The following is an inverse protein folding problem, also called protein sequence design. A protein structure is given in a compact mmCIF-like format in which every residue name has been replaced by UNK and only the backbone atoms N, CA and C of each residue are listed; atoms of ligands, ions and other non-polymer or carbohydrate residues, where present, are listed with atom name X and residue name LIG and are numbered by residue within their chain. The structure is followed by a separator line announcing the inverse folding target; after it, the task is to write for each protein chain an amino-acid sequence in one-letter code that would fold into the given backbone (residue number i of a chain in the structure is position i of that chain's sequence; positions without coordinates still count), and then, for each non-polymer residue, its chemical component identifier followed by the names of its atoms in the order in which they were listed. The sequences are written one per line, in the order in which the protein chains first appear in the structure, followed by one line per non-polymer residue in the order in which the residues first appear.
data_IF_286305569880
#
_entry.id   IF_286305569880
#
_cell.length_a   1.000
_cell.length_b   1.000
_cell.length_c   1.000
_cell.angle_alpha   90.00
_cell.angle_beta   90.00
_cell.angle_gamma   90.00
#
_symmetry.space_group_name_H-M   'P 1'
#
loop_
_entity.id
_entity.type
_entity.pdbx_description
1 polymer ?
#
# COMPACT_ATOMS: atom_id res chain seq x y z
N UNK A 1 -19.90 -9.90 -7.70
CA UNK A 1 -19.16 -9.39 -6.58
C UNK A 1 -17.72 -8.76 -6.60
N UNK A 2 -16.74 -9.05 -7.30
CA UNK A 2 -15.71 -8.43 -7.64
C UNK A 2 -15.64 -6.95 -8.08
N UNK A 3 -16.68 -6.98 -9.67
CA UNK A 3 -17.04 -5.19 -10.44
C UNK A 3 -17.91 -4.84 -9.28
N UNK A 4 -18.35 -4.68 -8.35
CA UNK A 4 -18.76 -3.86 -7.09
C UNK A 4 -17.63 -2.96 -6.31
N UNK A 5 -16.11 -3.58 -6.58
CA UNK A 5 -15.17 -3.26 -5.83
C UNK A 5 -14.66 -2.45 -7.18
N UNK A 6 -14.38 -3.26 -8.24
CA UNK A 6 -13.32 -2.58 -9.16
C UNK A 6 -14.02 -3.25 -10.53
N UNK A 7 -14.72 -1.52 -10.70
CA UNK A 7 -15.72 -2.11 -11.78
C UNK A 7 -15.01 -2.43 -13.50
N UNK A 8 -14.84 -3.78 -13.82
CA UNK A 8 -14.56 -3.73 -15.23
C UNK A 8 -13.74 -5.11 -15.09
N UNK A 9 -13.02 -5.27 -13.98
CA UNK A 9 -11.82 -5.98 -13.72
C UNK A 9 -12.69 -7.69 -13.50
N UNK A 10 -12.06 -8.76 -14.26
CA UNK A 10 -12.94 -9.60 -14.58
C UNK A 10 -12.32 -10.66 -13.51
N UNK A 11 -12.96 -11.87 -13.17
CA UNK A 11 -12.15 -13.31 -12.66
C UNK A 11 -11.19 -13.54 -13.70
N UNK A 12 -11.41 -13.26 -15.07
CA UNK A 12 -10.04 -13.75 -16.06
C UNK A 12 -8.72 -12.63 -15.53
N UNK A 13 -9.14 -11.32 -15.64
CA UNK A 13 -7.98 -10.51 -15.28
C UNK A 13 -7.35 -10.52 -14.15
N UNK A 14 -8.07 -11.07 -13.12
CA UNK A 14 -7.36 -11.43 -11.92
C UNK A 14 -6.73 -12.82 -11.69
N UNK A 15 -7.61 -13.56 -12.61
CA UNK A 15 -6.61 -15.58 -12.79
C UNK A 15 -5.19 -15.05 -13.34
N UNK A 16 -5.23 -14.26 -14.10
CA UNK A 16 -4.28 -13.97 -14.89
C UNK A 16 -2.86 -13.13 -14.21
N UNK A 17 -3.49 -12.15 -13.29
CA UNK A 17 -2.59 -11.60 -12.40
C UNK A 17 -2.18 -12.55 -11.46
N UNK A 18 -2.90 -12.89 -10.74
CA UNK A 18 -2.70 -13.70 -9.51
C UNK A 18 -1.81 -15.24 -9.76
N UNK A 19 -2.22 -15.89 -10.86
CA UNK A 19 -1.44 -16.88 -11.55
C UNK A 19 -0.14 -16.34 -11.88
N UNK A 20 0.33 -15.24 -12.22
CA UNK A 20 1.37 -14.47 -12.31
C UNK A 20 2.86 -14.43 -11.11
N UNK A 21 2.06 -13.65 -10.28
CA UNK A 21 2.09 -13.92 -8.87
C UNK A 21 2.51 -15.34 -8.26
N UNK A 22 1.59 -16.46 -8.76
CA UNK A 22 1.97 -17.44 -7.76
C UNK A 22 3.28 -18.30 -9.05
N UNK A 23 3.55 -17.74 -10.02
CA UNK A 23 4.27 -18.90 -10.48
C UNK A 23 5.93 -17.90 -10.27
N UNK A 24 6.13 -16.22 -9.95
CA UNK A 24 7.10 -15.68 -10.43
C UNK A 24 7.38 -15.18 -8.69
N UNK A 25 6.42 -14.57 -7.94
CA UNK A 25 6.80 -14.09 -6.93
C UNK A 25 7.05 -14.92 -5.67
N UNK A 26 5.96 -16.20 -5.57
CA UNK A 26 5.97 -16.82 -4.79
C UNK A 26 7.35 -17.83 -4.62
N UNK A 27 7.88 -18.00 -5.29
CA UNK A 27 9.59 -18.95 -5.29
C UNK A 27 10.11 -17.72 -4.98
N UNK A 28 9.95 -16.47 -5.34
CA UNK A 28 11.26 -15.59 -5.12
C UNK A 28 11.16 -14.80 -3.82
N UNK A 29 9.73 -14.73 -2.80
CA UNK A 29 9.67 -15.00 -2.05
C UNK A 29 9.87 -15.69 -1.39
N UNK A 30 9.99 -17.19 -1.12
CA UNK A 30 10.66 -18.20 -0.44
C UNK A 30 12.09 -18.26 -0.59
N UNK A 31 12.48 -17.79 -1.40
CA UNK A 31 14.35 -17.61 -1.45
C UNK A 31 14.86 -16.13 -0.66
N UNK A 32 14.29 -15.09 -0.94
CA UNK A 32 14.84 -14.25 -0.56
C UNK A 32 14.53 -13.93 0.96
N UNK A 33 13.62 -14.22 1.45
CA UNK A 33 12.92 -14.15 2.90
C UNK A 33 13.99 -15.67 3.76
N UNK A 34 14.66 -16.43 3.32
CA UNK A 34 15.58 -17.57 4.10
C UNK A 34 16.49 -16.77 4.82
N UNK A 35 17.42 -15.88 4.47
CA UNK A 35 17.80 -15.68 4.87
C UNK A 35 17.48 -13.93 6.43
N UNK A 36 18.17 -13.97 7.50
CA UNK A 36 17.42 -13.37 8.96
C UNK A 36 18.82 -11.57 8.30
N UNK A 37 17.66 -10.73 8.16
CA UNK A 37 18.51 -9.81 8.09
C UNK A 37 19.03 -8.92 9.32
N UNK A 38 20.04 -8.77 9.37
CA UNK A 38 20.44 -7.79 11.05
C UNK A 38 20.09 -6.91 11.21
N UNK A 39 19.04 -6.76 12.24
CA UNK A 39 18.37 -5.53 12.37
C UNK A 39 19.47 -4.60 13.68
N UNK A 40 19.67 -3.53 13.54
CA UNK A 40 19.92 -2.56 14.44
C UNK A 40 18.99 -2.62 16.01
N UNK A 41 18.92 -3.29 17.28
CA UNK A 41 18.45 -3.08 18.16
C UNK A 41 17.81 -2.31 18.63
N UNK A 42 18.61 -0.92 18.20
CA UNK A 42 17.97 0.95 18.60
C UNK A 42 16.36 0.23 17.55
N UNK A 43 16.94 0.06 16.59
CA UNK A 43 15.42 0.26 15.56
C UNK A 43 14.38 -1.01 16.07
N UNK A 44 14.64 -2.06 16.02
CA UNK A 44 13.68 -3.38 16.53
C UNK A 44 13.19 -3.12 17.82
N UNK A 45 13.60 -2.31 18.94
CA UNK A 45 13.21 -2.39 20.41
C UNK A 45 13.71 -1.09 20.78
N UNK A 46 13.73 0.53 20.09
CA UNK A 46 13.20 1.80 20.78
C UNK A 46 12.19 1.88 21.28
N UNK A 47 12.56 3.27 21.88
CA UNK A 47 11.38 3.55 22.81
C UNK A 47 11.01 5.00 21.39
N UNK A 48 9.69 5.10 20.80
CA UNK A 48 9.46 6.45 20.33
C UNK A 48 8.47 6.97 20.57
N UNK A 49 8.63 8.03 20.87
CA UNK A 49 7.88 9.06 21.71
C UNK A 49 6.75 9.42 20.87
N UNK A 50 5.42 8.79 21.16
CA UNK A 50 4.24 9.62 20.43
C UNK A 50 3.73 10.92 19.72
N UNK A 51 4.85 12.01 20.67
CA UNK A 51 5.11 13.47 20.62
C UNK A 51 5.52 13.60 18.88
N UNK A 52 6.67 12.72 19.13
CA UNK A 52 7.54 13.35 18.31
C UNK A 52 7.19 12.55 16.59
N UNK A 53 6.94 11.39 17.05
CA UNK A 53 6.25 10.52 15.94
C UNK A 53 5.06 11.71 15.48
N UNK A 54 4.07 12.42 16.01
CA UNK A 54 3.52 13.05 15.80
C UNK A 54 3.89 14.31 14.74
N UNK A 55 4.87 15.12 15.51
CA UNK A 55 5.77 16.01 14.78
C UNK A 55 6.21 15.97 13.59
N UNK A 56 6.57 14.90 13.57
CA UNK A 56 7.17 14.08 12.39
C UNK A 56 6.12 13.47 10.59
N UNK A 57 5.24 13.05 11.37
CA UNK A 57 3.81 12.65 10.49
C UNK A 57 3.36 14.60 10.16
N UNK A 58 3.43 15.49 11.12
CA UNK A 58 3.07 16.68 10.31
C UNK A 58 4.30 17.39 9.44
N UNK A 59 5.16 17.25 9.57
CA UNK A 59 6.40 17.39 8.53
C UNK A 59 6.14 16.97 7.63
N UNK A 60 5.62 15.43 7.48
CA UNK A 60 5.34 14.66 5.89
C UNK A 60 4.29 15.45 5.57
N UNK A 61 3.07 15.81 6.25
CA UNK A 61 1.80 16.49 5.41
C UNK A 61 2.26 17.76 4.64
N UNK A 62 3.53 18.27 5.19
CA UNK A 62 4.28 19.33 3.97
C UNK A 62 5.15 19.10 3.10
N UNK A 63 5.74 18.14 3.49
CA UNK A 63 6.70 17.37 2.27
C UNK A 63 6.02 16.88 1.33
N UNK A 64 4.49 16.32 1.08
CA UNK A 64 3.63 15.44 0.29
C UNK A 64 2.35 16.85 -0.27
N UNK A 65 3.04 18.26 0.22
CA UNK A 65 1.63 19.10 -0.03
C UNK A 65 0.63 19.00 0.47
N UNK A 66 -0.04 18.15 1.01
CA UNK A 66 -1.50 17.90 1.27
C UNK A 66 -1.94 19.08 2.19
N UNK A 67 -3.44 20.12 1.82
CA UNK A 67 -3.70 21.05 2.06
C UNK A 67 -4.36 20.84 3.79
N UNK A 68 -3.57 21.44 3.93
CA UNK A 68 -4.84 21.79 5.84
C UNK A 68 -5.59 22.33 5.80
N UNK A 69 -5.92 23.12 5.08
CA UNK A 69 -6.95 24.07 5.35
C UNK A 69 -8.50 23.12 4.66
N UNK A 70 -7.53 22.50 3.88
CA UNK A 70 -9.50 21.25 3.60
C UNK A 70 -8.82 19.92 3.53
N UNK A 71 -8.39 19.69 5.36
CA UNK A 71 -8.23 18.19 5.70
C UNK A 71 -7.28 18.44 6.88
N UNK A 72 -7.46 17.29 7.87
CA UNK A 72 -6.58 17.27 9.08
C UNK A 72 -5.92 16.01 9.00
N UNK A 73 -4.77 15.54 9.82
CA UNK A 73 -4.58 14.39 10.26
C UNK A 73 -5.16 14.56 12.09
N UNK A 74 -5.51 13.32 12.29
CA UNK A 74 -5.88 12.91 13.72
C UNK A 74 -5.27 11.78 14.09
N UNK A 75 -5.85 11.23 14.97
CA UNK A 75 -5.34 9.65 15.89
C UNK A 75 -6.19 9.06 15.97
N UNK A 76 -6.21 7.82 15.21
CA UNK A 76 -7.02 6.15 15.48
C UNK A 76 -6.81 5.33 16.03
N UNK A 77 -7.33 4.27 16.20
CA UNK A 77 -6.74 3.01 16.33
C UNK A 77 -6.59 2.23 15.09
N UNK A 78 -7.37 2.30 13.71
CA UNK A 78 -6.94 1.71 12.61
C UNK A 78 -6.73 3.15 11.78
N UNK A 79 -5.47 3.57 10.99
CA UNK A 79 -5.58 4.75 10.24
C UNK A 79 -6.81 4.13 8.91
N UNK A 80 -6.68 5.73 8.71
CA UNK A 80 -8.06 5.49 7.54
C UNK A 80 -8.47 7.39 6.71
N UNK A 81 -8.61 7.31 5.60
CA UNK A 81 -9.24 8.23 5.16
C UNK A 81 -10.29 8.64 4.80
N UNK A 82 -10.71 9.45 4.94
CA UNK A 82 -12.29 9.75 5.07
C UNK A 82 -12.95 11.28 4.20
N UNK A 83 -13.46 11.75 3.32
CA UNK A 83 -14.09 12.74 3.19
C UNK A 83 -15.66 12.78 3.01
N UNK A 84 -15.75 14.33 2.91
CA UNK A 84 -17.26 14.91 2.40
C UNK A 84 -16.88 15.63 1.11
N UNK A 85 -15.88 16.19 0.81
CA UNK A 85 -16.42 16.71 -0.48
C UNK A 85 -14.49 16.23 -0.92
N UNK A 86 -14.19 17.27 -1.85
CA UNK A 86 -12.55 17.90 -2.40
C UNK A 86 -11.56 18.62 -1.43
N UNK A 87 -12.87 19.12 -0.81
CA UNK A 87 -12.48 20.64 0.57
C UNK A 87 -12.65 19.90 1.76
N UNK A 88 -12.72 18.81 2.34
CA UNK A 88 -12.90 18.77 3.62
C UNK A 88 -12.65 16.84 3.43
N UNK A 89 -11.05 16.43 3.55
CA UNK A 89 -10.36 15.15 3.36
C UNK A 89 -9.61 15.28 4.79
N UNK A 90 -10.52 14.42 5.86
CA UNK A 90 -9.38 13.95 7.11
C UNK A 90 -8.72 12.72 6.82
N UNK A 91 -7.56 12.58 7.25
CA UNK A 91 -6.59 11.14 7.15
C UNK A 91 -6.50 11.08 9.02
N UNK A 92 -6.63 9.34 9.33
CA UNK A 92 -6.08 9.61 10.78
C UNK A 92 -4.64 8.36 11.12
N UNK A 93 -4.01 8.61 11.79
CA UNK A 93 -3.09 7.66 11.79
C UNK A 93 -2.66 7.02 13.50
N UNK A 94 -1.34 5.90 13.57
CA UNK A 94 -1.80 5.36 14.67
C UNK A 94 -0.32 5.70 15.45
N UNK A 95 0.02 6.12 16.48
CA UNK A 95 1.43 6.03 17.05
C UNK A 95 1.79 4.85 18.09
N UNK A 96 2.39 4.10 17.82
CA UNK A 96 3.23 3.04 18.37
C UNK A 96 4.74 3.33 19.28
N UNK A 97 4.85 3.01 20.06
CA UNK A 97 5.88 3.63 20.94
C UNK A 97 7.01 2.81 20.77
N UNK A 98 6.93 1.19 20.34
CA UNK A 98 8.00 0.53 19.88
C UNK A 98 8.21 0.04 18.16
N UNK A 99 7.60 0.98 17.19
CA UNK A 99 7.50 0.14 15.77
C UNK A 99 7.54 1.39 15.28
N UNK A 100 8.73 2.60 14.88
CA UNK A 100 8.82 3.69 14.93
C UNK A 100 7.99 4.25 13.14
N UNK A 101 8.34 3.14 12.11
CA UNK A 101 8.27 3.05 10.84
C UNK A 101 6.36 3.03 10.88
N UNK A 102 5.44 2.73 12.24
CA UNK A 102 4.34 2.21 11.89
C UNK A 102 3.33 3.74 11.63
N UNK A 103 4.08 4.55 12.11
CA UNK A 103 3.03 6.04 12.23
C UNK A 103 3.16 6.13 11.02
N UNK A 104 4.71 6.64 10.72
CA UNK A 104 5.38 7.31 8.91
C UNK A 104 4.68 6.50 7.97
N UNK A 105 4.89 5.49 7.75
CA UNK A 105 4.23 4.32 6.78
C UNK A 105 2.51 4.70 6.72
N UNK A 106 1.69 4.26 7.76
CA UNK A 106 0.73 4.51 7.69
C UNK A 106 -0.20 6.18 7.14
N UNK A 107 0.53 7.45 7.81
CA UNK A 107 0.92 8.41 7.38
C UNK A 107 0.88 8.73 5.89
N UNK A 108 1.95 8.54 5.19
CA UNK A 108 2.04 8.51 3.89
C UNK A 108 1.32 7.35 3.23
N UNK A 109 0.55 6.23 3.52
CA UNK A 109 -0.62 5.29 3.17
C UNK A 109 -1.36 6.65 2.99
N UNK A 110 -2.52 7.14 4.05
CA UNK A 110 -3.78 7.89 4.38
C UNK A 110 -3.34 9.00 3.38
N UNK A 111 -1.86 9.68 3.38
CA UNK A 111 -1.57 11.03 2.44
C UNK A 111 -2.12 10.40 1.16
N UNK A 112 -1.74 9.43 0.54
CA UNK A 112 -1.68 9.17 -0.95
C UNK A 112 -3.04 9.22 -1.35
N UNK A 113 -4.05 8.55 -0.33
CA UNK A 113 -5.54 8.73 -0.49
C UNK A 113 -6.04 9.92 -0.39
N UNK A 114 -5.59 10.56 0.19
CA UNK A 114 -6.15 11.93 0.81
C UNK A 114 -5.75 12.91 -0.23
N UNK A 115 -4.85 12.58 -1.00
CA UNK A 115 -4.50 13.84 -1.96
C UNK A 115 -5.45 13.13 -3.28
N UNK A 116 -5.12 12.06 -3.52
CA UNK A 116 -6.70 11.95 -4.63
C UNK A 116 -7.53 12.64 -4.61
N UNK A 117 -8.41 12.63 -3.06
CA UNK A 117 -9.59 12.80 -2.79
C UNK A 117 -9.65 14.33 -2.99
N UNK A 118 -8.44 15.08 -2.42
CA UNK A 118 -8.84 17.02 -2.94
C UNK A 118 -8.31 17.16 -3.70
N UNK A 119 -7.73 15.84 -5.07
CA UNK A 119 -7.39 16.85 -6.25
C UNK A 119 -8.75 16.12 -7.14
N UNK A 120 -9.33 15.68 -6.89
CA UNK A 120 -11.00 15.34 -7.77
C UNK A 120 -11.15 16.74 -8.05
N UNK A 121 -11.72 16.82 -9.31
CA UNK A 121 -12.16 18.23 -10.27
C UNK A 121 -13.36 18.77 -9.12
N UNK A 122 -13.77 19.72 -8.22
CA UNK A 122 -14.94 20.19 -7.12
C UNK A 122 -16.12 20.07 -8.01
N UNK A 123 -16.10 20.82 -9.49
CA UNK A 123 -17.73 19.95 -10.27
C UNK A 123 -17.98 19.04 -9.79
N UNK A 124 -17.75 17.64 -9.29
CA UNK A 124 -18.22 16.13 -8.85
C UNK A 124 -17.81 16.44 -7.62
N UNK A 125 -18.02 17.09 -6.45
CA UNK A 125 -18.71 17.37 -5.12
C UNK A 125 -20.33 17.30 -5.50
N UNK A 126 -21.02 16.64 -4.05
CA UNK A 126 -22.38 16.40 -4.06
C UNK A 126 -22.89 15.29 -5.19
N UNK A 127 -21.74 15.02 -5.95
CA UNK A 127 -22.66 13.63 -7.58
C UNK A 127 -21.95 12.42 -6.84
N UNK A 128 -22.65 11.25 -7.35
CA UNK A 128 -22.13 9.52 -7.27
C UNK A 128 -20.41 9.68 -8.19
N UNK A 129 -19.99 11.11 -8.98
CA UNK A 129 -18.64 11.15 -9.58
C UNK A 129 -17.76 11.96 -8.59
N UNK A 130 -17.74 11.75 -7.66
CA UNK A 130 -16.97 12.74 -6.16
C UNK A 130 -16.47 11.15 -5.44
N UNK A 131 -15.15 11.64 -5.56
CA UNK A 131 -14.26 10.41 -4.96
C UNK A 131 -13.56 9.76 -6.13
N UNK A 132 -12.87 9.00 -5.42
CA UNK A 132 -11.64 7.85 -6.53
C UNK A 132 -12.71 7.27 -6.96
N UNK A 133 -12.17 6.55 -8.08
CA UNK A 133 -12.99 5.77 -9.56
C UNK A 133 -12.86 4.08 -8.83
N UNK A 134 -12.24 3.66 -8.50
CA UNK A 134 -12.40 2.39 -7.33
C UNK A 134 -11.10 2.16 -6.32
N UNK A 135 -11.75 1.16 -5.69
CA UNK A 135 -11.05 1.16 -4.51
C UNK A 135 -9.69 0.37 -5.42
N UNK A 136 -8.96 -0.60 -6.62
CA UNK A 136 -7.59 -0.20 -6.53
C UNK A 136 -6.84 0.97 -7.35
N UNK A 137 -7.85 2.16 -7.54
CA UNK A 137 -7.04 3.46 -8.23
C UNK A 137 -7.29 3.60 -6.82
N UNK A 138 -7.55 4.33 -6.12
CA UNK A 138 -7.73 4.33 -4.73
C UNK A 138 -6.21 4.14 -4.14
N UNK A 139 -6.30 2.36 -3.87
CA UNK A 139 -5.06 2.12 -3.17
C UNK A 139 -3.97 2.00 -3.80
N UNK A 140 -3.92 2.29 -5.21
CA UNK A 140 -2.61 2.61 -6.34
C UNK A 140 -2.20 3.94 -5.55
N UNK A 141 -2.90 4.70 -5.46
CA UNK A 141 -2.29 6.29 -4.71
C UNK A 141 -1.83 6.03 -3.39
N UNK A 142 -2.14 4.75 -2.64
CA UNK A 142 -1.85 5.14 -1.13
C UNK A 142 -0.56 4.41 -1.33
N UNK A 143 -0.47 3.17 -1.99
CA UNK A 143 0.98 2.34 -2.33
C UNK A 143 1.34 3.11 -3.09
N UNK A 144 1.71 3.91 -3.70
CA UNK A 144 2.57 4.47 -4.53
C UNK A 144 3.03 5.59 -3.55
N UNK A 145 2.54 5.91 -2.90
CA UNK A 145 3.02 7.14 -2.24
C UNK A 145 3.80 6.55 -0.51
N UNK A 146 3.17 5.55 -0.02
CA UNK A 146 3.48 4.78 1.37
C UNK A 146 4.99 4.16 0.63
N UNK A 147 5.20 3.38 -0.54
CA UNK A 147 6.13 2.30 -0.53
C UNK A 147 7.03 2.56 -2.00
N UNK A 148 6.61 3.11 -2.71
CA UNK A 148 7.58 3.70 -4.10
C UNK A 148 8.09 5.22 -3.75
N UNK A 149 7.81 5.88 -3.46
CA UNK A 149 8.35 7.13 -2.68
C UNK A 149 8.50 7.17 -1.41
N UNK A 150 7.86 6.66 -0.45
CA UNK A 150 7.89 6.76 0.79
C UNK A 150 9.00 5.82 1.48
N UNK A 151 8.76 4.29 0.79
CA UNK A 151 10.35 3.19 1.49
C UNK A 151 11.17 3.86 -0.02
N UNK A 152 11.41 4.62 -0.37
CA UNK A 152 12.63 5.39 -1.43
C UNK A 152 13.70 5.24 -0.48
N UNK A 153 14.90 4.87 -1.50
CA UNK A 153 16.17 5.39 -0.68
C UNK A 153 16.58 7.01 -1.16
N UNK A 154 16.35 7.14 -2.62
CA UNK A 154 15.89 8.79 -2.61
C UNK A 154 15.25 10.00 -1.91
N UNK A 155 14.19 9.28 -1.44
CA UNK A 155 13.26 9.81 -0.26
C UNK A 155 14.32 9.98 0.89
N UNK A 156 14.37 9.18 1.52
CA UNK A 156 15.52 9.15 2.49
C UNK A 156 16.74 9.72 3.01
N UNK A 157 17.28 10.02 1.38
CA UNK A 157 18.66 10.65 1.25
C UNK A 157 17.89 12.45 1.82
N UNK A 158 17.14 12.60 1.73
CA UNK A 158 16.29 14.19 1.58
C UNK A 158 15.77 14.04 2.83
N UNK A 159 14.87 12.98 3.78
CA UNK A 159 14.11 13.81 4.86
C UNK A 159 14.66 13.06 6.15
N UNK A 160 15.29 12.08 5.62
CA UNK A 160 16.30 11.32 7.04
C UNK A 160 17.38 12.23 8.19
N UNK A 161 17.84 13.38 7.89
CA UNK A 161 18.19 14.42 8.38
C UNK A 161 16.94 14.70 9.62
N UNK A 162 15.78 15.15 9.11
CA UNK A 162 14.87 15.52 9.93
C UNK A 162 14.54 14.74 10.63
N UNK A 163 14.24 13.27 9.96
CA UNK A 163 13.52 12.91 11.38
C UNK A 163 15.02 12.12 12.35
N UNK A 164 16.40 12.61 12.08
CA UNK A 164 17.12 12.60 13.03
C UNK A 164 17.43 13.28 14.27
N UNK A 165 16.90 14.89 13.63
CA UNK A 165 16.82 15.72 14.21
C UNK A 165 16.07 15.61 15.33
N UNK A 166 14.66 14.78 15.00
CA UNK A 166 13.17 14.60 16.07
C UNK A 166 13.95 13.71 17.09
N UNK A 167 14.69 12.83 16.12
CA UNK A 167 14.91 11.24 17.35
C UNK A 167 16.49 11.09 17.56
N UNK A 168 16.79 12.49 17.29
CA UNK A 168 18.65 12.64 18.21
C UNK A 168 18.99 11.34 18.46
N UNK A 169 18.73 11.17 19.87
CA UNK A 169 18.74 9.61 20.81
C UNK A 169 18.71 8.56 20.01
N UNK A 170 17.50 7.90 19.81
CA UNK A 170 17.38 6.91 18.89
C UNK A 170 17.77 6.29 18.16
N UNK A 171 17.81 7.48 16.91
CA UNK A 171 19.02 7.22 15.78
C UNK A 171 20.13 7.83 15.45
N UNK A 172 20.74 7.41 16.81
CA UNK A 172 22.24 8.38 17.00
C UNK A 172 22.99 6.99 16.73
N UNK A 173 23.82 7.28 15.48
CA UNK A 173 24.98 6.69 14.89
C UNK A 173 24.05 5.25 13.98
N UNK A 174 22.78 5.65 13.35
CA UNK A 174 22.13 4.95 12.78
C UNK A 174 22.48 5.52 11.33
N UNK A 175 22.91 4.89 10.41
CA UNK A 175 23.49 5.57 9.03
C UNK A 175 21.88 5.25 8.08
N UNK A 176 22.03 5.91 7.18
CA UNK A 176 20.74 6.23 6.25
C UNK A 176 20.39 4.77 5.34
N UNK A 177 21.27 3.56 5.38
CA UNK A 177 21.45 2.55 4.74
C UNK A 177 21.14 1.59 5.47
N UNK A 178 21.54 1.79 6.86
CA UNK A 178 20.91 0.95 7.98
C UNK A 178 19.52 1.27 8.37
N UNK A 179 18.87 2.44 7.89
CA UNK A 179 17.41 2.74 8.46
C UNK A 179 16.49 2.57 7.36
N UNK A 180 17.03 2.70 5.83
CA UNK A 180 16.57 1.97 4.79
C UNK A 180 16.37 0.64 4.57
N UNK A 181 17.74 0.00 4.93
CA UNK A 181 17.31 -1.77 5.69
C UNK A 181 16.11 -2.30 5.86
N UNK A 182 16.24 -1.16 7.27
CA UNK A 182 14.69 -1.51 8.05
C UNK A 182 13.82 -1.47 8.01
N UNK A 183 13.53 -0.30 7.19
CA UNK A 183 12.01 -0.02 6.82
C UNK A 183 11.38 -0.90 5.47
N UNK A 184 12.36 -1.71 4.65
CA UNK A 184 12.45 -2.78 3.78
C UNK A 184 12.45 -4.06 4.04
N UNK A 185 12.50 -4.37 5.09
CA UNK A 185 12.73 -5.86 6.10
C UNK A 185 11.29 -6.57 5.21
N UNK A 186 11.81 -7.28 4.42
CA UNK A 186 10.77 -8.56 4.33
C UNK A 186 10.78 -9.95 4.98
N UNK A 187 9.20 -10.09 5.21
CA UNK A 187 9.41 -11.54 6.48
C UNK A 187 8.04 -12.11 6.55
N UNK A 188 8.36 -13.44 5.85
CA UNK A 188 6.72 -13.99 6.03
C UNK A 188 6.17 -13.69 7.66
N UNK A 189 4.95 -13.32 7.31
CA UNK A 189 3.88 -12.97 8.80
C UNK A 189 2.80 -14.05 8.51
N UNK A 190 1.81 -14.17 9.38
CA UNK A 190 0.46 -14.60 9.29
C UNK A 190 -0.27 -13.57 9.19
N UNK A 191 -0.18 -12.33 9.90
CA UNK A 191 -1.23 -11.44 10.08
C UNK A 191 -1.09 -10.37 8.47
N UNK A 192 -2.04 -10.13 7.68
CA UNK A 192 -2.14 -9.48 6.48
C UNK A 192 -1.71 -8.30 6.74
N UNK A 193 -2.40 -7.20 7.69
CA UNK A 193 -2.50 -5.69 7.92
C UNK A 193 -1.05 -5.76 8.57
N UNK A 194 -0.07 -7.03 8.61
CA UNK A 194 1.51 -6.29 9.38
C UNK A 194 2.24 -7.12 7.91
N UNK A 195 1.92 -7.69 7.13
CA UNK A 195 2.90 -7.92 5.99
C UNK A 195 4.21 -6.70 5.42
N UNK A 196 5.26 -6.92 5.49
CA UNK A 196 5.62 -6.52 4.39
C UNK A 196 5.25 -6.35 2.81
N UNK A 197 5.64 -4.97 1.86
CA UNK A 197 5.28 -5.02 0.44
C UNK A 197 5.82 -6.73 -0.35
N UNK A 198 6.73 -7.19 -0.03
CA UNK A 198 6.71 -8.39 -0.87
C UNK A 198 5.93 -9.67 -0.38
N UNK A 199 6.03 -9.54 0.92
CA UNK A 199 4.87 -10.87 1.23
C UNK A 199 3.40 -10.34 1.24
N UNK A 200 2.84 -9.19 1.49
CA UNK A 200 1.32 -8.46 1.11
C UNK A 200 0.41 -9.46 0.05
N UNK A 201 1.34 -9.17 -1.08
CA UNK A 201 -0.08 -9.84 -2.12
C UNK A 201 -0.09 -10.97 -2.16
N UNK A 202 1.09 -11.92 -1.17
CA UNK A 202 0.37 -13.24 -1.10
C UNK A 202 -0.55 -14.00 -0.29
N UNK A 203 -0.82 -12.77 0.55
CA UNK A 203 -1.99 -12.81 1.70
C UNK A 203 -3.39 -12.42 0.98
N UNK A 204 -3.32 -11.42 -0.05
CA UNK A 204 -4.21 -11.23 -0.81
C UNK A 204 -4.96 -12.76 -2.04
N UNK A 205 -3.56 -13.50 -2.03
CA UNK A 205 -3.81 -15.00 -2.90
C UNK A 205 -4.45 -15.52 -2.23
N UNK A 206 -4.31 -15.99 -1.05
CA UNK A 206 -4.75 -16.54 -0.34
C UNK A 206 -6.71 -17.16 -0.18
N UNK A 207 -6.60 -15.39 -0.47
CA UNK A 207 -8.01 -14.60 -0.15
C UNK A 207 -8.84 -14.98 -1.17
N UNK A 208 -8.20 -14.73 -1.92
CA UNK A 208 -8.93 -14.67 -3.61
C UNK A 208 -9.60 -16.05 -3.78
N UNK A 209 -7.97 -17.20 -3.62
CA UNK A 209 -8.47 -18.20 -4.17
C UNK A 209 -9.53 -19.27 -3.36
N UNK A 210 -9.82 -18.51 -1.54
CA UNK A 210 -10.71 -19.19 -0.87
C UNK A 210 -12.21 -18.64 -1.38
N UNK A 211 -12.09 -17.34 -1.50
CA UNK A 211 -13.47 -16.69 -2.08
C UNK A 211 -13.57 -17.30 -3.46
N UNK A 212 -13.03 -17.55 -4.36
CA UNK A 212 -13.57 -18.14 -5.40
C UNK A 212 -14.10 -19.81 -5.18
N UNK A 213 -13.24 -20.48 -4.33
CA UNK A 213 -13.80 -21.82 -3.97
C UNK A 213 -15.12 -21.94 -3.20
N UNK A 214 -15.37 -21.59 -2.27
CA UNK A 214 -16.47 -21.30 -1.70
C UNK A 214 -17.62 -21.03 -2.67
N UNK A 215 -17.44 -19.74 -3.27
CA UNK A 215 -18.51 -19.21 -4.04
C UNK A 215 -18.63 -19.93 -5.21
N UNK A 216 -17.79 -21.03 -6.16
CA UNK A 216 -18.43 -22.11 -6.70
C UNK A 216 -18.49 -23.67 -6.46
N UNK A 217 -18.54 -23.50 -4.71
CA UNK A 217 -19.15 -24.66 -4.26
C UNK A 217 -17.81 -25.60 -4.26
N UNK A 218 -16.45 -25.21 -4.67
CA UNK A 218 -15.65 -26.13 -4.39
C UNK A 218 -15.29 -26.55 -2.55
N UNK A 219 -15.37 -25.66 -1.83
CA UNK A 219 -15.02 -25.42 -0.77
C UNK A 219 -16.35 -25.48 0.13
N UNK A 220 -16.41 -26.25 1.39
CA UNK A 220 -17.28 -25.95 2.58
C UNK A 220 -16.80 -25.16 3.46
N UNK A 221 -17.31 -24.13 3.89
CA UNK A 221 -17.32 -23.69 4.79
C UNK A 221 -16.62 -24.20 5.91
N UNK A 222 -17.04 -25.10 6.55
CA UNK A 222 -16.52 -26.07 7.52
C UNK A 222 -14.94 -26.68 7.70
N UNK A 223 -14.60 -26.15 6.17
CA UNK A 223 -13.23 -26.96 5.51
C UNK A 223 -12.25 -25.65 5.52
N UNK A 224 -12.60 -24.64 5.63
CA UNK A 224 -12.39 -23.11 5.54
C UNK A 224 -10.40 -23.37 6.72
N UNK A 225 -10.66 -23.54 7.74
CA UNK A 225 -9.38 -23.42 8.59
C UNK A 225 -8.86 -24.46 8.25
N UNK A 226 -8.94 -25.79 7.53
CA UNK A 226 -7.78 -26.34 6.86
C UNK A 226 -7.26 -25.70 6.04
N UNK A 227 -8.45 -25.33 5.00
CA UNK A 227 -7.57 -25.17 3.67
C UNK A 227 -6.80 -23.52 3.92
N UNK A 228 -7.54 -22.62 4.41
CA UNK A 228 -6.55 -21.62 5.42
C UNK A 228 -5.07 -21.93 5.15
N UNK A 229 -4.64 -23.04 6.12
CA UNK A 229 -3.54 -23.75 6.94
C UNK A 229 -2.70 -23.94 5.59
N UNK A 230 -3.21 -24.61 4.64
CA UNK A 230 -2.59 -24.94 3.19
C UNK A 230 -1.87 -23.86 2.44
N UNK A 231 -3.24 -23.61 2.21
CA UNK A 231 -2.09 -22.11 1.29
C UNK A 231 -1.84 -20.85 1.81
N UNK A 232 -1.96 -21.10 3.11
CA UNK A 232 -0.78 -20.33 4.05
C UNK A 232 0.63 -20.91 3.95
N UNK A 233 0.57 -22.10 3.88
CA UNK A 233 1.93 -22.46 3.78
C UNK A 233 2.36 -22.83 2.62
N UNK A 234 1.59 -22.69 1.58
CA UNK A 234 1.89 -23.17 -0.11
C UNK A 234 2.59 -21.71 -0.44
N UNK A 235 1.62 -20.45 -0.12
CA UNK A 235 1.93 -18.80 -1.59
C UNK A 235 2.67 -18.56 -0.01
N UNK A 236 2.62 -18.37 0.64
CA UNK A 236 3.35 -17.57 2.25
C UNK A 236 4.72 -18.33 2.73
N UNK A 237 4.29 -19.24 2.65
CA UNK A 237 5.42 -19.98 3.51
C UNK A 237 5.74 -20.36 5.06
N UNK A 238 4.19 -20.27 5.23
CA UNK A 238 4.04 -20.41 6.98
C UNK A 238 2.47 -20.83 7.37
N UNK A 239 2.60 -21.18 8.35
CA UNK A 239 1.31 -21.61 8.42
C UNK A 239 0.99 -21.45 9.98
N UNK A 240 -0.46 -20.95 10.34
CA UNK A 240 -1.17 -19.98 11.32
C UNK A 240 -1.48 -21.74 12.43
N UNK A 241 -0.96 -21.46 13.98
CA UNK A 241 -1.16 -22.99 14.63
C UNK A 241 -2.49 -22.46 15.21
N UNK A 242 -3.65 -21.73 15.31
CA UNK A 242 -5.25 -21.36 15.70
C UNK A 242 -5.91 -20.50 14.55
N UNK A 243 -7.24 -20.49 14.77
CA UNK A 243 -7.56 -19.77 13.94
C UNK A 243 -8.09 -18.30 13.50
N UNK A 244 -7.15 -18.15 14.95
CA UNK A 244 -7.44 -16.57 15.14
C UNK A 244 -6.17 -15.73 14.72
N UNK A 245 -5.23 -16.72 14.45
CA UNK A 245 -3.86 -15.71 13.52
C UNK A 245 -3.78 -16.28 12.11
N UNK A 246 -5.50 -17.61 12.21
CA UNK A 246 -5.71 -18.02 10.47
C UNK A 246 -6.82 -17.24 10.10
N UNK A 247 -7.72 -18.25 9.61
CA UNK A 247 -8.84 -17.57 8.92
C UNK A 247 -9.86 -16.38 9.57
N UNK A 248 -9.78 -16.64 10.60
CA UNK A 248 -10.67 -15.02 11.26
C UNK A 248 -9.90 -13.89 11.95
N UNK A 249 -8.86 -13.79 11.37
CA UNK A 249 -7.65 -12.62 11.54
C UNK A 249 -8.70 -11.34 10.79
N UNK A 250 -9.21 -11.32 9.79
CA UNK A 250 -9.84 -10.61 9.36
C UNK A 250 -11.78 -10.30 9.29
N UNK A 251 -12.02 -9.21 9.32
CA UNK A 251 -13.55 -8.81 9.61
C UNK A 251 -14.14 -8.72 8.00
N UNK A 252 -13.63 -9.16 7.42
CA UNK A 252 -13.97 -8.67 5.58
C UNK A 252 -15.24 -9.56 5.53
N UNK A 253 -15.07 -10.79 5.78
CA UNK A 253 -16.13 -12.34 5.39
C UNK A 253 -17.39 -11.58 6.35
N UNK A 254 -17.81 -11.42 7.33
CA UNK A 254 -18.16 -11.58 8.06
C UNK A 254 -19.16 -10.07 8.37
N UNK A 255 -18.49 -9.13 7.33
CA UNK A 255 -19.11 -7.97 6.94
C UNK A 255 -20.02 -8.53 5.32
N UNK A 256 -19.60 -9.68 4.97
CA UNK A 256 -20.45 -9.82 3.62
C UNK A 256 -19.36 -9.37 2.53
N UNK A 257 -18.18 -9.07 3.24
CA UNK A 257 -17.56 -8.17 1.55
C UNK A 257 -16.57 -9.56 1.09
N UNK A 258 -17.31 -9.82 0.13
CA UNK A 258 -16.81 -10.98 -1.02
C UNK A 258 -16.45 -10.40 -2.27
N UNK A 259 -15.28 -10.97 -2.31
CA UNK A 259 -14.54 -9.93 -3.99
C UNK A 259 -13.50 -8.81 -3.50
N UNK A 260 -13.85 -8.11 -2.58
CA UNK A 260 -13.17 -7.05 -2.05
C UNK A 260 -11.61 -7.36 -1.68
N UNK A 261 -10.93 -8.46 -0.93
CA UNK A 261 -9.71 -8.51 -1.22
C UNK A 261 -8.50 -8.22 -2.23
N UNK A 262 -9.15 -8.95 -3.67
CA UNK A 262 -8.27 -8.31 -4.56
C UNK A 262 -7.69 -7.35 -4.95
N UNK A 263 -8.78 -5.98 -4.44
CA UNK A 263 -8.58 -5.08 -5.10
C UNK A 263 -7.16 -4.58 -4.20
N UNK A 264 -6.79 -4.76 -3.17
CA UNK A 264 -5.42 -4.67 -2.39
C UNK A 264 -4.22 -4.92 -2.97
N UNK A 265 -4.33 -6.02 -3.55
CA UNK A 265 -2.98 -6.36 -4.76
C UNK A 265 -3.20 -5.88 -5.66
N UNK A 266 -4.34 -5.77 -6.55
CA UNK A 266 -4.12 -4.94 -7.87
C UNK A 266 -3.95 -3.66 -7.42
N UNK A 267 -4.55 -2.63 -6.57
CA UNK A 267 -4.20 -1.24 -6.37
C UNK A 267 -2.48 -1.42 -6.33
N UNK A 268 -1.49 -1.73 -5.69
CA UNK A 268 0.03 -1.76 -5.68
C UNK A 268 0.31 -2.38 -7.02
N UNK A 269 -0.41 -3.32 -7.72
CA UNK A 269 0.12 -3.44 -9.50
C UNK A 269 -0.23 -1.68 -9.94
N UNK A 270 -1.49 -1.68 -9.58
CA UNK A 270 -1.94 -0.25 -11.23
C UNK A 270 -0.41 0.60 -10.28
N UNK A 271 -0.14 0.85 -8.99
CA UNK A 271 0.89 1.70 -8.77
C UNK A 271 2.58 1.81 -9.40
N UNK A 272 2.80 0.44 -9.48
CA UNK A 272 3.57 -0.33 -10.61
C UNK A 272 3.98 0.46 -11.60
N UNK A 273 3.37 0.07 -12.08
CA UNK A 273 2.42 0.61 -13.84
C UNK A 273 2.32 1.91 -13.95
N UNK A 274 1.58 2.62 -12.86
CA UNK A 274 1.70 4.14 -13.07
C UNK A 274 2.47 4.69 -12.58
N UNK A 275 3.03 4.37 -11.99
CA UNK A 275 4.90 4.85 -11.72
C UNK A 275 5.98 5.02 -12.63
N UNK A 276 5.71 3.39 -13.12
CA UNK A 276 6.53 3.11 -14.61
C UNK A 276 6.10 4.50 -15.81
N UNK A 277 4.83 4.08 -15.92
CA UNK A 277 4.34 5.27 -17.16
C UNK A 277 4.75 6.66 -16.59
N UNK A 278 4.43 7.22 -15.14
CA UNK A 278 4.95 8.91 -14.53
C UNK A 278 6.32 8.90 -14.95
N UNK A 279 7.47 7.87 -14.57
CA UNK A 279 8.66 7.55 -14.56
C UNK A 279 9.18 7.90 -16.00
N UNK A 280 8.30 8.37 -17.34
CA UNK A 280 8.89 8.15 -18.52
C UNK A 280 8.54 9.72 -19.12
N UNK A 281 7.58 10.42 -18.39
CA UNK A 281 7.42 11.75 -18.62
C UNK A 281 8.07 12.83 -17.53
N UNK A 282 7.99 12.41 -16.22
CA UNK A 282 9.11 12.88 -15.02
C UNK A 282 9.89 12.27 -14.64
N UNK A 283 10.87 12.63 -14.68
CA UNK A 283 12.15 11.63 -13.47
C UNK A 283 11.77 12.10 -11.96
N UNK A 284 10.96 10.72 -11.85
CA UNK A 284 10.28 10.59 -10.70
C UNK A 284 11.18 10.52 -9.22
N UNK A 285 12.27 10.20 -9.47
CA UNK A 285 13.64 9.99 -8.10
C UNK A 285 13.91 11.49 -8.57
N UNK A 286 14.61 11.55 -9.37
CA UNK A 286 15.05 13.56 -9.36
C UNK A 286 14.10 14.00 -8.86
N UNK A 287 12.96 14.42 -8.72
CA UNK A 287 11.79 15.29 -8.44
C UNK A 287 11.78 15.02 -7.32
N UNK A 288 12.06 13.29 -6.23
CA UNK A 288 12.05 13.18 -4.77
C UNK A 288 13.47 13.51 -4.14
N UNK A 289 14.66 13.28 -4.70
CA UNK A 289 15.85 14.09 -4.28
C UNK A 289 15.65 15.59 -4.76
N UNK A 290 15.19 16.23 -5.36
CA UNK A 290 15.48 17.44 -5.11
C UNK A 290 14.15 18.10 -4.32
N UNK A 291 13.42 17.05 -3.41
CA UNK A 291 11.87 17.80 -2.59
C UNK A 291 10.78 18.40 -3.21
N UNK A 292 10.83 17.96 -4.79
CA UNK A 292 9.78 18.54 -5.62
C UNK A 292 8.25 17.49 -5.89
N UNK A 293 7.98 16.67 -4.50
CA UNK A 293 6.78 16.31 -4.47
C UNK A 293 5.93 16.76 -5.34
N UNK A 294 5.52 18.06 -5.35
CA UNK A 294 4.44 18.88 -6.47
C UNK A 294 4.36 18.37 -7.10
N UNK A 295 5.63 18.21 -8.56
CA UNK A 295 5.48 17.79 -9.42
C UNK A 295 4.87 16.15 -9.85
N UNK A 296 4.90 15.33 -9.00
CA UNK A 296 4.60 14.03 -8.46
C UNK A 296 2.72 14.22 -8.25
N UNK A 297 2.52 15.47 -7.34
CA UNK A 297 1.21 15.38 -7.61
C UNK A 297 0.61 16.77 -8.37
N UNK A 298 1.06 16.85 -9.83
CA UNK A 298 0.68 18.01 -10.20
C UNK A 298 0.34 16.74 -11.59
N UNK A 299 1.46 16.09 -11.91
CA UNK A 299 1.23 14.66 -12.99
C UNK A 299 -0.05 13.76 -12.58
N UNK A 300 0.07 13.40 -11.21
CA UNK A 300 -0.94 12.56 -10.70
C UNK A 300 -2.80 13.07 -10.69
N UNK A 301 -2.58 14.71 -10.55
CA UNK A 301 -3.90 15.42 -10.70
C UNK A 301 -4.41 15.21 -12.13
N UNK A 302 -3.44 15.55 -13.11
CA UNK A 302 -3.60 15.75 -14.65
C UNK A 302 -3.71 14.36 -15.06
N UNK A 303 -3.49 13.25 -15.05
CA UNK A 303 -3.76 12.14 -15.36
C UNK A 303 -4.64 11.10 -15.01
N UNK A 304 -5.07 11.36 -13.89
CA UNK A 304 -5.79 10.29 -12.92
C UNK A 304 -6.74 11.22 -11.98
N UNK A 305 -6.44 12.25 -11.21
CA UNK A 305 -7.27 12.87 -9.71
C UNK A 305 -8.21 13.49 -10.28
N UNK A 306 -8.03 14.21 -11.03
CA UNK A 306 -9.39 15.38 -11.66
C UNK A 306 -10.87 14.70 -12.19
N UNK A 307 -10.39 13.58 -12.72
CA UNK A 307 -11.60 12.34 -12.75
C UNK A 307 -12.10 11.88 -12.01
N UNK A 308 -12.27 11.65 -10.83
CA UNK A 308 -13.17 10.91 -9.85
C UNK A 308 -13.38 10.02 -10.06
N UNK A 309 -15.00 9.70 -10.03
CA UNK A 309 -15.36 8.29 -10.62
C UNK A 309 -15.66 8.14 -12.04
N UNK A 310 -15.91 9.81 -13.11
CA UNK A 310 -16.20 10.13 -14.06
C UNK A 310 -15.75 8.97 -15.30
N UNK A 311 -14.53 8.20 -15.14
CA UNK A 311 -13.95 7.48 -15.54
C UNK A 311 -14.07 5.96 -14.91
N UNK A 312 -13.90 5.27 -15.75
CA UNK A 312 -13.83 3.89 -14.98
C UNK A 312 -12.49 3.18 -15.03
N UNK A 313 -12.17 2.58 -14.16
CA UNK A 313 -10.52 2.08 -13.50
C UNK A 313 -10.17 1.59 -15.00
N UNK A 314 -10.13 1.11 -15.82
CA UNK A 314 -9.56 0.71 -17.30
C UNK A 314 -9.22 2.03 -18.04
N UNK A 315 -10.43 2.94 -18.07
CA UNK A 315 -10.06 3.71 -18.81
C UNK A 315 -8.76 4.59 -18.11
N UNK A 316 -9.17 4.90 -16.88
CA UNK A 316 -8.06 5.69 -15.98
C UNK A 316 -6.28 5.16 -16.43
N UNK A 317 -6.29 3.77 -16.32
CA UNK A 317 -5.14 3.08 -16.80
C UNK A 317 -4.51 3.25 -17.60
N UNK A 318 -5.40 2.99 -18.73
CA UNK A 318 -5.29 2.99 -20.11
C UNK A 318 -4.76 4.28 -20.56
N UNK A 319 -5.36 5.40 -20.58
CA UNK A 319 -5.10 6.93 -20.95
C UNK A 319 -3.74 7.12 -20.23
N UNK A 320 -3.39 7.18 -19.16
CA UNK A 320 -2.48 6.92 -18.07
C UNK A 320 -1.36 6.16 -18.44
N UNK A 321 -1.28 4.97 -18.77
CA UNK A 321 -0.04 4.63 -19.16
C UNK A 321 0.12 4.08 -20.74
N UNK A 322 -1.32 4.19 -21.43
CA UNK A 322 -0.93 3.82 -22.63
C UNK A 322 -0.96 2.50 -23.11
N UNK A 323 -1.51 1.54 -21.72
CA UNK A 323 -1.02 0.06 -21.69
C UNK A 323 -2.54 -0.54 -21.16
N UNK A 324 -2.22 -1.53 -21.36
CA UNK A 324 -3.47 -2.43 -20.58
C UNK A 324 -3.09 -2.79 -19.21
N UNK A 325 -3.64 -3.46 -18.60
CA UNK A 325 -2.64 -4.05 -16.84
C UNK A 325 -1.92 -4.80 -17.29
N UNK A 326 -1.22 -4.74 -16.71
CA UNK A 326 0.25 -5.97 -16.78
C UNK A 326 1.01 -5.50 -15.53
N UNK A 327 0.61 -7.23 -14.81
CA UNK A 327 1.60 -7.32 -13.81
C UNK A 327 2.70 -7.71 -13.59
N UNK A 328 3.79 -7.58 -14.57
CA UNK A 328 4.94 -7.68 -14.93
C UNK A 328 5.47 -6.36 -14.19
N UNK A 329 4.92 -5.31 -14.79
CA UNK A 329 5.79 -4.07 -13.59
C UNK A 329 5.89 -4.03 -12.15
N UNK A 330 4.92 -4.41 -11.82
CA UNK A 330 4.47 -4.85 -9.96
C UNK A 330 5.41 -5.88 -9.47
N UNK A 331 5.61 -7.41 -9.63
CA UNK A 331 6.49 -8.17 -10.06
C UNK A 331 7.91 -7.34 -9.81
N UNK A 332 8.69 -7.27 -11.51
CA UNK A 332 9.63 -6.50 -11.85
C UNK A 332 10.13 -5.39 -10.88
N UNK A 333 9.55 -4.49 -10.09
CA UNK A 333 9.48 -3.44 -8.97
C UNK A 333 10.05 -4.70 -7.84
N UNK A 334 8.99 -5.38 -7.21
CA UNK A 334 9.41 -6.16 -5.99
C UNK A 334 10.80 -7.07 -6.41
N UNK A 335 11.02 -7.54 -7.09
CA UNK A 335 11.90 -8.75 -7.66
C UNK A 335 13.22 -7.39 -7.49
N UNK A 336 13.03 -6.77 -8.47
CA UNK A 336 14.68 -5.22 -8.16
C UNK A 336 14.72 -5.18 -6.94
N UNK A 337 13.97 -4.41 -6.01
CA UNK A 337 14.07 -4.06 -4.51
C UNK A 337 14.58 -4.84 -3.99
N UNK A 338 14.10 -6.18 -3.70
CA UNK A 338 14.18 -7.07 -2.54
C UNK A 338 15.27 -8.44 -3.25
N UNK A 339 16.35 -8.17 -4.30
CA UNK A 339 16.96 -9.10 -4.55
C UNK A 339 18.42 -8.76 -3.98
N UNK A 340 18.29 -8.50 -2.87
CA UNK A 340 19.59 -8.21 -1.94
C UNK A 340 20.06 -9.46 -1.64
#
# INVERSE_FOLDING_TARGET
LLDMYEEGFTTKEYDYFFNKLKEELVPFVLSATKQKLKISRKLAKGYFDPIKQKAFSEYLTEVFHFDQERGVLKESIHPFTSNVSSSDVRITTAYKTNILESSIFSTLHELGHAIYEQQVDPKYDGTILGGGASLGIHESQSRMYENMIGRSYAFWEVHYPKLQEIFKKELKNISLLEFYQYINISKRSLIRTEADELTYPLHIMVRYEIEKELINGKLKVKDLPRRWRQLMAEYVGIRPKTDTEGVLQDIHWSLGNIGYFPTYALGSAYAAQIYHAMNSEINVESAIENNHINLINAWLKEKIHQYGASKTPKEILINTTKMDFDPSFYIEYLKRKFSY
#
